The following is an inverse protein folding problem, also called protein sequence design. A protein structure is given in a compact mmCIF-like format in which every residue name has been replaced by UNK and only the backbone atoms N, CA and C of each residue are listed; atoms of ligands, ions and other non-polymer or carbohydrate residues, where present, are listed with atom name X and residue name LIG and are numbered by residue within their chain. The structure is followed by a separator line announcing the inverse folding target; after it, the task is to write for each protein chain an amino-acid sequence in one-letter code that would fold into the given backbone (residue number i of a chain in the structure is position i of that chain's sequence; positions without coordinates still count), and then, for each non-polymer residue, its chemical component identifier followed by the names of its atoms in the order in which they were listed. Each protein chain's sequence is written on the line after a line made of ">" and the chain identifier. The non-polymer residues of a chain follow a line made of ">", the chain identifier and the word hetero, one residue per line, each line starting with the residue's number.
data_IF_522576881686
#
_entry.id   IF_522576881686
#
_cell.length_a   1.000
_cell.length_b   1.000
_cell.length_c   1.000
_cell.angle_alpha   90.00
_cell.angle_beta   90.00
_cell.angle_gamma   90.00
#
_symmetry.space_group_name_H-M   'P 1'
#
loop_
_entity.id
_entity.type
_entity.pdbx_description
1 polymer ?
#
# COMPACT_ATOMS: atom_id res chain seq x y z
N UNK A 1 3.59 16.29 -16.06
CA UNK A 1 4.89 16.18 -15.17
C UNK A 1 3.21 16.72 -14.07
N UNK A 2 3.36 15.78 -12.57
CA UNK A 2 2.04 15.73 -11.95
C UNK A 2 2.16 17.33 -11.12
N UNK A 3 1.18 17.96 -11.12
CA UNK A 3 0.91 19.31 -10.42
C UNK A 3 0.93 18.96 -8.65
N UNK A 4 1.76 19.04 -7.95
CA UNK A 4 1.92 18.65 -6.66
C UNK A 4 1.41 19.99 -5.63
N UNK A 5 -0.01 20.56 -5.65
CA UNK A 5 -0.23 21.86 -5.01
C UNK A 5 -0.48 21.56 -3.64
N UNK A 6 -0.98 22.64 -2.79
CA UNK A 6 -0.41 22.71 -1.45
C UNK A 6 -1.64 21.92 -0.56
N UNK A 7 -2.94 21.34 -1.48
CA UNK A 7 -4.02 20.47 -0.90
C UNK A 7 -3.20 19.40 -1.01
N UNK A 8 -2.56 18.55 -2.00
CA UNK A 8 -1.88 17.19 -2.57
C UNK A 8 -0.58 16.97 -1.07
N UNK A 9 0.31 18.30 -1.10
CA UNK A 9 1.18 18.08 -0.17
C UNK A 9 0.36 17.75 1.35
N UNK A 10 -0.77 18.25 2.30
CA UNK A 10 -0.91 18.07 2.88
C UNK A 10 -1.76 16.71 3.16
N UNK A 11 -2.37 16.02 1.82
CA UNK A 11 -2.70 14.91 2.01
C UNK A 11 -1.99 13.67 1.85
N UNK A 12 -0.55 14.14 1.55
CA UNK A 12 0.95 13.43 1.77
C UNK A 12 1.63 13.27 3.47
N UNK A 13 0.66 14.58 4.11
CA UNK A 13 1.12 14.62 5.29
C UNK A 13 0.17 14.00 5.98
N UNK A 14 -0.90 13.66 5.97
CA UNK A 14 -2.05 13.04 6.53
C UNK A 14 -2.04 11.33 6.34
N UNK A 15 -1.93 11.03 5.39
CA UNK A 15 -1.22 9.73 4.86
C UNK A 15 0.02 9.50 5.28
N UNK A 16 0.78 10.32 5.68
CA UNK A 16 2.13 10.25 6.53
C UNK A 16 2.07 9.54 8.09
N UNK A 17 1.06 10.53 8.68
CA UNK A 17 0.95 10.65 10.10
C UNK A 17 -0.37 9.06 10.26
N UNK A 18 -0.96 8.47 9.58
CA UNK A 18 -1.84 7.75 9.37
C UNK A 18 -0.82 6.21 9.47
N UNK A 19 0.24 5.95 8.58
CA UNK A 19 0.91 5.35 8.43
C UNK A 19 2.13 4.82 10.02
N UNK A 20 2.49 6.31 10.73
CA UNK A 20 3.70 6.20 12.29
C UNK A 20 2.28 5.95 12.97
N UNK A 21 0.73 6.09 13.23
CA UNK A 21 0.24 5.58 13.84
C UNK A 21 -0.28 4.01 13.77
N UNK A 22 -0.49 3.59 12.61
CA UNK A 22 -0.65 2.27 12.54
C UNK A 22 0.24 1.24 12.95
N UNK A 23 1.68 1.91 12.74
CA UNK A 23 3.23 0.98 13.64
C UNK A 23 3.40 0.97 15.25
N UNK A 24 3.38 0.17 16.23
CA UNK A 24 2.99 0.44 17.35
C UNK A 24 4.95 0.03 17.51
N UNK A 25 5.56 0.75 16.87
CA UNK A 25 6.75 0.34 17.57
C UNK A 25 7.56 0.93 15.81
N UNK A 26 8.84 1.51 16.92
CA UNK A 26 10.25 2.01 15.68
C UNK A 26 10.32 1.34 14.65
N UNK A 27 10.71 2.11 13.53
CA UNK A 27 10.73 1.56 12.58
C UNK A 27 12.14 2.29 11.67
N UNK A 28 13.21 2.09 10.35
CA UNK A 28 14.02 2.31 10.17
C UNK A 28 13.07 2.99 8.36
N UNK A 29 12.51 2.24 7.81
CA UNK A 29 12.21 2.66 6.39
C UNK A 29 10.55 1.94 6.91
N UNK A 30 9.90 2.41 5.32
CA UNK A 30 8.29 1.84 5.29
C UNK A 30 8.38 1.93 3.55
N UNK A 31 7.52 0.90 2.99
CA UNK A 31 7.30 0.95 1.71
C UNK A 31 5.83 0.73 1.68
N UNK A 32 4.89 1.46 0.85
CA UNK A 32 3.78 0.77 0.99
C UNK A 32 3.52 1.28 -0.88
N UNK A 33 2.08 0.04 -1.43
CA UNK A 33 1.67 -0.02 -2.23
C UNK A 33 0.36 0.42 -2.53
N UNK A 34 -0.12 1.24 -3.47
CA UNK A 34 -1.43 1.02 -3.16
C UNK A 34 -1.65 1.02 -5.05
N UNK A 35 -2.96 0.40 -5.17
CA UNK A 35 -4.14 0.78 -6.77
C UNK A 35 -5.03 1.46 -6.90
N UNK A 36 -5.56 1.80 -7.61
CA UNK A 36 -6.99 2.75 -7.73
C UNK A 36 -7.55 2.08 -9.11
N UNK A 37 -8.35 1.21 -8.99
CA UNK A 37 -9.05 1.25 -10.50
C UNK A 37 -10.40 1.98 -10.27
N UNK A 38 -11.06 2.33 -11.33
CA UNK A 38 -12.43 3.00 -11.56
C UNK A 38 -13.58 1.54 -12.22
N UNK A 39 -14.01 1.01 -11.91
CA UNK A 39 -15.04 -0.19 -12.26
C UNK A 39 -16.54 0.67 -12.74
N UNK A 40 -17.37 0.15 -13.85
CA UNK A 40 -18.21 0.60 -14.64
C UNK A 40 -19.14 1.01 -13.98
N UNK A 41 -19.90 0.69 -12.96
CA UNK A 41 -20.31 1.24 -11.85
C UNK A 41 -20.01 2.47 -11.20
N UNK A 42 -18.72 2.34 -11.14
CA UNK A 42 -18.55 3.72 -10.24
C UNK A 42 -17.87 3.48 -9.13
N UNK A 43 -18.12 1.93 -8.52
CA UNK A 43 -17.22 1.61 -7.53
C UNK A 43 -15.57 1.90 -7.82
N UNK A 44 -14.92 2.34 -6.70
CA UNK A 44 -13.56 2.12 -6.30
C UNK A 44 -12.99 1.01 -5.90
N UNK A 45 -12.46 0.26 -6.64
CA UNK A 45 -11.64 -1.17 -6.03
C UNK A 45 -9.97 -1.16 -5.99
N UNK A 46 -9.30 -2.04 -5.93
CA UNK A 46 -7.79 -1.40 -5.43
C UNK A 46 -7.29 -2.35 -4.32
N UNK A 47 -5.83 -2.53 -4.45
CA UNK A 47 -5.16 -3.04 -3.24
C UNK A 47 -4.20 -2.13 -2.66
N UNK A 48 -4.30 -2.14 -1.45
CA UNK A 48 -3.05 -1.56 -0.25
C UNK A 48 -2.80 -2.63 0.20
N UNK A 49 -1.39 -2.24 0.21
CA UNK A 49 -0.54 -3.26 1.95
C UNK A 49 0.85 -2.24 1.42
N UNK A 50 1.54 -1.77 3.04
CA UNK A 50 2.76 -1.46 2.98
C UNK A 50 3.57 -2.79 3.93
N UNK A 51 4.87 -2.78 3.86
CA UNK A 51 5.87 -2.78 4.48
C UNK A 51 6.80 -2.20 5.43
N UNK A 52 7.12 -2.49 6.81
CA UNK A 52 7.88 -1.60 7.45
C UNK A 52 9.25 -2.77 8.17
N UNK A 53 10.14 -2.18 8.07
CA UNK A 53 11.49 -2.36 8.31
C UNK A 53 11.82 -1.96 9.58
N UNK A 54 11.30 -2.22 10.77
CA UNK A 54 11.56 -2.68 12.56
C UNK A 54 12.86 -1.98 12.54
N UNK A 55 13.22 -0.92 13.55
CA UNK A 55 14.32 -0.70 14.13
C UNK A 55 14.91 -1.85 14.60
N UNK A 56 15.98 -1.60 14.35
CA UNK A 56 17.12 -3.03 15.60
C UNK A 56 18.52 -3.13 15.47
N UNK A 57 19.46 -3.61 16.00
CA UNK A 57 20.83 -4.25 15.99
C UNK A 57 21.14 -4.85 14.90
N UNK A 58 19.98 -6.27 14.84
CA UNK A 58 20.10 -7.15 13.07
C UNK A 58 19.39 -6.53 12.08
N UNK A 59 19.33 -6.65 11.23
CA UNK A 59 18.79 -6.56 9.77
C UNK A 59 17.72 -7.44 10.07
N UNK A 60 16.51 -7.07 10.44
CA UNK A 60 15.03 -7.45 10.27
C UNK A 60 14.16 -7.66 9.34
N UNK A 61 13.47 -8.66 8.97
CA UNK A 61 12.78 -9.25 7.73
C UNK A 61 11.98 -7.79 7.86
N UNK A 62 11.06 -7.30 7.12
CA UNK A 62 10.15 -6.59 6.59
C UNK A 62 9.04 -7.25 7.22
N UNK A 63 8.04 -6.26 7.95
CA UNK A 63 6.69 -6.76 8.12
C UNK A 63 5.43 -6.09 7.16
N UNK A 64 4.95 -6.85 7.04
CA UNK A 64 3.79 -6.59 6.40
C UNK A 64 2.51 -6.05 7.61
N UNK A 65 1.87 -5.24 6.94
CA UNK A 65 0.67 -4.82 7.50
C UNK A 65 -0.63 -5.12 8.29
N UNK A 66 -0.59 -6.21 7.89
CA UNK A 66 -1.35 -7.65 7.85
C UNK A 66 -1.11 -8.23 8.83
N UNK A 67 0.37 -8.34 9.30
CA UNK A 67 0.72 -8.87 10.37
C UNK A 67 0.84 -8.12 11.56
N UNK A 68 0.77 -7.06 11.86
CA UNK A 68 1.09 -6.05 13.02
C UNK A 68 0.04 -6.54 14.18
N UNK A 69 -1.90 -6.51 13.35
CA UNK A 69 -2.20 -7.31 15.06
C UNK A 69 -1.82 -8.19 15.39
N UNK A 70 -1.70 -9.43 14.68
CA UNK A 70 -1.21 -10.61 15.74
C UNK A 70 0.09 -10.26 16.26
N UNK A 71 1.08 -9.41 15.95
CA UNK A 71 2.14 -9.39 16.95
C UNK A 71 2.48 -8.14 17.48
N UNK A 72 1.63 -7.66 17.66
CA UNK A 72 1.30 -6.52 18.93
C UNK A 72 -0.11 -6.90 19.57
N UNK A 73 -0.70 -7.67 19.89
CA UNK A 73 -2.06 -8.15 20.02
C UNK A 73 -2.80 -7.43 19.86
N UNK A 74 -3.08 -6.63 18.80
CA UNK A 74 -4.34 -5.34 18.75
C UNK A 74 -5.62 -6.31 18.19
N UNK A 75 -6.32 -5.57 18.37
CA UNK A 75 -7.88 -6.30 17.51
C UNK A 75 -8.02 -5.92 16.16
N UNK A 76 -8.14 -7.29 15.63
CA UNK A 76 -7.96 -7.44 14.01
C UNK A 76 -9.16 -6.41 13.32
N UNK A 77 -9.91 -6.25 13.65
CA UNK A 77 -11.70 -5.39 12.81
C UNK A 77 -11.16 -4.34 12.92
N UNK A 78 -10.94 -3.33 14.19
CA UNK A 78 -10.46 -2.11 14.67
C UNK A 78 -9.27 -1.97 13.72
N UNK A 79 -7.96 -2.52 13.63
CA UNK A 79 -7.02 -2.48 12.86
C UNK A 79 -6.83 -1.99 11.51
N UNK A 80 -7.71 -3.08 10.65
CA UNK A 80 -8.20 -3.79 9.61
C UNK A 80 -9.51 -2.41 8.96
N UNK A 81 -9.95 -1.37 10.01
CA UNK A 81 -10.59 -0.22 9.94
C UNK A 81 -9.38 1.09 9.46
N UNK A 82 -8.48 1.00 10.16
CA UNK A 82 -7.53 2.08 9.58
C UNK A 82 -6.82 1.79 8.85
N UNK A 83 -6.62 0.20 7.93
CA UNK A 83 -6.34 -0.36 7.02
C UNK A 83 -6.96 0.61 5.73
N UNK A 84 -8.47 0.61 5.93
CA UNK A 84 -9.59 1.34 5.13
C UNK A 84 -9.33 2.59 4.94
N UNK A 85 -9.16 3.16 6.24
CA UNK A 85 -9.39 4.43 6.00
C UNK A 85 -8.17 5.21 5.10
N UNK A 86 -6.95 4.35 5.12
CA UNK A 86 -5.71 4.87 4.97
C UNK A 86 -5.32 4.75 3.24
N UNK A 87 -6.57 3.43 2.52
CA UNK A 87 -6.80 3.38 1.15
C UNK A 87 -7.79 4.73 0.78
N UNK A 88 -8.85 4.85 1.45
CA UNK A 88 -10.03 5.99 1.22
C UNK A 88 -8.70 6.85 0.95
N UNK A 89 -7.91 8.01 1.73
CA UNK A 89 -7.21 8.58 1.50
C UNK A 89 -5.90 8.05 0.04
N UNK A 90 -5.82 7.66 0.07
CA UNK A 90 -5.16 7.23 -1.94
C UNK A 90 -5.96 7.27 -2.62
N UNK A 91 -7.39 6.64 -2.53
CA UNK A 91 -8.42 7.44 -3.16
C UNK A 91 -8.76 8.55 -3.40
N UNK A 92 -8.95 9.60 -2.22
CA UNK A 92 -9.31 10.50 -2.65
C UNK A 92 -7.85 11.31 -2.81
N UNK A 93 -6.75 11.04 -2.72
CA UNK A 93 -5.61 12.17 -3.02
C UNK A 93 -5.64 11.55 -5.26
N UNK A 94 -5.68 9.98 -5.23
CA UNK A 94 -6.16 10.25 -6.92
C UNK A 94 -7.46 10.71 -7.49
N UNK A 95 -8.45 10.94 -6.88
CA UNK A 95 -9.52 12.03 -7.30
C UNK A 95 -8.87 13.49 -7.47
N UNK A 96 -8.21 13.89 -6.70
CA UNK A 96 -7.53 15.81 -6.63
C UNK A 96 -6.48 15.08 -7.58
N UNK A 97 -5.70 14.53 -8.24
CA UNK A 97 -5.12 14.93 -9.35
C UNK A 97 -6.14 14.10 -10.85
N UNK A 98 -6.87 13.60 -10.68
CA UNK A 98 -8.16 13.56 -11.68
C UNK A 98 -8.81 14.62 -11.98
N UNK A 99 -8.55 16.17 -11.28
CA UNK A 99 -9.32 17.66 -11.43
C UNK A 99 -8.25 18.40 -11.98
N UNK A 100 -6.86 18.09 -11.79
CA UNK A 100 -5.48 18.60 -12.88
C UNK A 100 -5.28 17.83 -13.64
N UNK A 101 -5.48 16.83 -13.58
CA UNK A 101 -5.18 15.91 -15.26
C UNK A 101 -6.33 15.70 -15.92
N UNK A 102 -5.61 16.39 -17.58
CA UNK A 102 -6.74 16.70 -18.47
C UNK A 102 -7.35 14.69 -19.68
N UNK A 103 -6.21 13.75 -19.08
CA UNK A 103 -6.49 12.57 -19.96
C UNK A 103 -6.78 11.69 -18.72
N UNK A 104 -5.88 11.01 -18.34
CA UNK A 104 -5.25 9.90 -17.91
C UNK A 104 -5.04 9.89 -16.44
N UNK A 105 -5.42 9.57 -15.30
CA UNK A 105 -4.18 9.80 -13.84
C UNK A 105 -3.58 8.57 -13.50
N UNK A 106 -2.60 8.39 -13.05
CA UNK A 106 -2.11 6.68 -12.09
C UNK A 106 -3.00 6.19 -12.43
N UNK A 107 -2.83 4.65 -12.17
CA UNK A 107 -3.27 3.30 -11.52
C UNK A 107 -2.79 2.88 -10.63
N UNK A 108 -1.54 2.90 -10.36
CA UNK A 108 -0.87 2.44 -8.60
C UNK A 108 0.49 3.51 -8.38
N UNK A 109 0.54 3.66 -6.89
CA UNK A 109 1.82 4.39 -6.68
C UNK A 109 2.40 3.34 -5.33
N UNK A 110 3.88 3.68 -5.35
CA UNK A 110 4.60 3.27 -4.71
C UNK A 110 5.12 4.76 -3.30
N UNK A 111 4.62 4.58 -2.26
CA UNK A 111 5.30 5.42 -1.27
C UNK A 111 6.39 4.87 -0.42
N UNK A 112 7.52 5.78 -0.16
CA UNK A 112 8.47 5.26 0.46
C UNK A 112 8.75 6.41 1.39
N UNK A 113 8.94 6.05 2.63
CA UNK A 113 9.50 6.48 3.97
C UNK A 113 11.02 5.56 4.34
N UNK A 114 12.24 6.50 4.19
CA UNK A 114 13.56 5.81 4.46
C UNK A 114 14.34 7.35 5.39
N UNK A 115 14.07 7.12 6.57
CA UNK A 115 14.86 8.52 7.54
C UNK A 115 13.98 9.06 7.48
N UNK A 116 14.20 10.51 6.97
CA UNK A 116 13.52 12.42 6.74
C UNK A 116 12.98 12.18 5.60
N UNK A 117 13.72 11.33 4.66
CA UNK A 117 12.65 11.38 3.25
C UNK A 117 11.83 10.70 2.91
N UNK A 118 10.63 11.47 2.08
CA UNK A 118 9.43 10.55 1.65
C UNK A 118 9.70 10.61 0.22
N UNK A 119 9.54 9.94 -0.31
CA UNK A 119 9.16 9.69 -2.16
C UNK A 119 8.10 8.98 -2.19
N UNK A 120 7.14 9.41 -3.84
CA UNK A 120 5.77 8.79 -4.13
C UNK A 120 6.29 8.56 -5.80
N UNK A 121 6.36 7.34 -6.08
CA UNK A 121 6.41 6.90 -7.30
C UNK A 121 5.04 6.63 -7.93
N UNK A 122 4.56 7.40 -8.79
CA UNK A 122 3.03 7.14 -9.94
C UNK A 122 3.71 5.94 -10.73
N UNK A 123 2.88 5.09 -11.05
CA UNK A 123 2.92 4.80 -12.71
C UNK A 123 1.57 4.52 -13.24
N UNK A 124 1.27 4.29 -14.45
CA UNK A 124 0.34 4.69 -15.42
C UNK A 124 -0.35 3.63 -16.10
N UNK A 125 0.47 2.54 -15.82
CA UNK A 125 0.33 1.00 -16.68
C UNK A 125 -0.99 0.51 -16.51
N UNK A 126 -1.59 0.28 -17.34
CA UNK A 126 -3.32 -0.42 -17.09
C UNK A 126 -3.33 -1.67 -16.62
N UNK A 127 -3.02 -1.63 -15.23
CA UNK A 127 -3.33 -2.87 -14.36
C UNK A 127 -4.45 -4.10 -14.58
N UNK A 128 -5.28 -4.01 -16.28
CA UNK A 128 -6.44 -4.70 -16.45
C UNK A 128 -5.49 -5.29 -17.81
N UNK A 129 -4.55 -4.96 -18.28
CA UNK A 129 -4.04 -5.61 -19.44
C UNK A 129 -2.54 -5.97 -18.94
N UNK A 130 -2.32 -6.01 -17.48
CA UNK A 130 -0.73 -6.86 -16.91
C UNK A 130 -0.62 -8.34 -17.45
N UNK A 131 0.15 -8.59 -17.79
CA UNK A 131 0.84 -10.29 -17.92
C UNK A 131 0.62 -10.56 -17.01
N UNK A 132 0.89 -9.66 -15.89
CA UNK A 132 1.20 -10.75 -14.30
C UNK A 132 -0.35 -9.98 -13.48
N UNK A 133 -1.09 -11.26 -13.23
CA UNK A 133 -1.92 -11.25 -11.92
C UNK A 133 -1.49 -10.11 -11.04
N UNK A 134 -2.44 -9.70 -9.75
CA UNK A 134 -2.22 -9.32 -8.79
C UNK A 134 -1.33 -10.05 -7.78
N UNK A 135 -1.09 -10.98 -7.72
CA UNK A 135 -0.47 -11.51 -6.88
C UNK A 135 1.20 -11.73 -7.16
N UNK A 136 1.02 -12.22 -8.36
CA UNK A 136 2.41 -12.07 -9.18
C UNK A 136 2.97 -10.52 -9.35
N UNK A 137 2.47 -9.24 -9.07
CA UNK A 137 2.35 -7.87 -8.96
C UNK A 137 3.23 -7.46 -7.48
N UNK A 138 2.55 -8.01 -7.03
CA UNK A 138 2.81 -7.93 -4.94
C UNK A 138 4.25 -8.61 -5.32
N UNK A 139 4.82 -9.74 -5.52
CA UNK A 139 5.54 -10.36 -5.62
C UNK A 139 7.01 -10.11 -5.96
N UNK A 140 6.60 -9.16 -7.15
CA UNK A 140 7.49 -8.37 -8.50
C UNK A 140 7.92 -7.06 -7.65
N UNK A 141 6.82 -6.28 -6.88
CA UNK A 141 6.83 -5.20 -5.78
C UNK A 141 8.05 -5.00 -5.11
N UNK A 142 7.68 -6.67 -4.22
CA UNK A 142 8.67 -6.84 -2.74
C UNK A 142 10.09 -7.35 -3.19
N UNK A 143 10.19 -7.81 -4.64
CA UNK A 143 11.36 -7.84 -5.05
C UNK A 143 11.85 -6.82 -5.19
N UNK A 144 11.63 -5.93 -5.65
CA UNK A 144 11.95 -4.51 -6.21
C UNK A 144 12.20 -3.24 -5.04
N UNK A 145 11.15 -3.63 -4.22
CA UNK A 145 11.21 -2.69 -3.13
C UNK A 145 11.83 -2.72 -1.89
N UNK A 146 11.54 -4.12 -1.05
CA UNK A 146 12.47 -4.85 -0.19
C UNK A 146 13.21 -5.64 -0.18
N UNK A 147 13.99 -5.16 -1.18
CA UNK A 147 15.67 -6.29 -1.14
C UNK A 147 15.92 -7.74 -1.20
N UNK A 148 14.28 -8.21 -1.34
CA UNK A 148 14.17 -9.64 -0.96
C UNK A 148 15.14 -10.32 -1.92
N UNK A 149 16.30 -11.32 -1.43
CA UNK A 149 16.86 -11.97 -1.98
C UNK A 149 16.32 -13.52 -3.07
N UNK A 150 17.06 -13.59 -3.46
CA UNK A 150 16.63 -15.25 -4.17
C UNK A 150 16.41 -16.28 -3.48
N UNK A 151 17.39 -16.40 -1.88
CA UNK A 151 16.61 -17.39 -1.16
C UNK A 151 15.76 -17.06 -0.60
N UNK A 152 15.61 -15.88 -0.26
CA UNK A 152 14.08 -15.47 0.55
C UNK A 152 12.92 -16.37 -0.58
N UNK A 153 12.85 -16.43 -1.92
CA UNK A 153 12.03 -16.79 -2.56
C UNK A 153 11.54 -18.32 -2.40
N UNK A 154 10.06 -18.36 -2.33
CA UNK A 154 9.55 -19.94 -2.79
C UNK A 154 10.19 -20.26 -4.33
N UNK A 155 10.15 -21.58 -4.39
CA UNK A 155 10.58 -22.21 -6.28
C UNK A 155 9.28 -21.40 -7.29
N UNK A 156 7.81 -21.09 -6.92
CA UNK A 156 7.18 -20.44 -7.58
C UNK A 156 7.96 -18.83 -7.89
N UNK A 157 7.80 -17.70 -6.55
CA UNK A 157 8.43 -16.91 -6.49
C UNK A 157 9.11 -16.85 -7.24
N UNK A 158 10.04 -17.68 -7.51
CA UNK A 158 11.37 -17.39 -8.39
C UNK A 158 10.87 -17.64 -9.69
N UNK A 159 10.07 -18.10 -10.51
CA UNK A 159 9.42 -18.34 -11.92
C UNK A 159 8.66 -17.24 -12.07
N UNK A 160 7.92 -16.92 -11.37
CA UNK A 160 7.28 -15.18 -11.36
C UNK A 160 8.59 -14.56 -11.31
N UNK A 161 9.15 -14.01 -10.60
CA UNK A 161 10.63 -12.77 -10.69
C UNK A 161 11.35 -13.23 -11.93
N UNK A 162 11.56 -14.76 -12.61
CA UNK A 162 12.21 -14.94 -14.11
C UNK A 162 11.52 -14.30 -15.01
N UNK A 163 10.06 -14.80 -15.02
CA UNK A 163 9.15 -14.12 -16.21
C UNK A 163 9.39 -12.90 -16.29
N UNK A 164 9.36 -11.86 -14.96
CA UNK A 164 9.40 -10.55 -15.02
C UNK A 164 10.42 -10.00 -15.34
N UNK A 165 11.95 -10.71 -15.37
CA UNK A 165 13.26 -10.10 -15.43
C UNK A 165 13.88 -10.61 -16.97
N UNK A 166 12.94 -11.63 -17.65
CA UNK A 166 13.23 -12.23 -19.01
C UNK A 166 12.31 -11.02 -19.84
N UNK A 167 11.16 -10.56 -19.07
CA UNK A 167 9.65 -10.32 -19.80
C UNK A 167 10.35 -8.74 -20.91
N UNK A 168 9.83 -8.41 -21.68
CA UNK A 168 9.80 -6.96 -22.38
C UNK A 168 10.06 -5.89 -21.52
N UNK A 169 10.76 -4.62 -21.36
CA UNK A 169 11.09 -3.46 -21.04
C UNK A 169 10.07 -2.94 -21.68
N UNK A 170 8.91 -3.00 -21.11
CA UNK A 170 8.42 -1.52 -22.24
C UNK A 170 8.00 -0.20 -21.17
N UNK A 171 8.62 1.23 -22.26
CA UNK A 171 8.69 2.38 -21.73
C UNK A 171 7.18 2.35 -20.38
N UNK A 172 7.40 2.93 -19.49
CA UNK A 172 6.23 3.45 -18.56
C UNK A 172 6.65 4.32 -18.33
N UNK A 173 5.48 5.08 -18.42
CA UNK A 173 5.14 6.69 -17.87
C UNK A 173 5.58 6.39 -16.74
N UNK A 174 6.22 7.04 -15.87
CA UNK A 174 6.21 7.07 -14.00
C UNK A 174 6.63 8.72 -13.71
N UNK A 175 5.98 9.14 -12.84
CA UNK A 175 6.71 10.37 -12.54
C UNK A 175 7.26 10.13 -10.80
N UNK A 176 7.61 10.94 -10.20
CA UNK A 176 8.24 11.21 -9.20
C UNK A 176 8.01 11.94 -8.19
N UNK A 177 7.18 12.29 -7.24
CA UNK A 177 7.94 12.96 -5.73
C UNK A 177 8.76 12.67 -4.73
N UNK A 178 9.41 14.08 -4.30
CA UNK A 178 10.17 13.85 -2.90
C UNK A 178 10.47 15.02 -2.31
N UNK A 179 10.37 14.54 -0.70
CA UNK A 179 10.33 15.70 -0.32
C UNK A 179 10.71 15.36 1.31
N UNK A 180 11.38 16.37 2.30
CA UNK A 180 11.65 16.02 3.58
C UNK A 180 10.62 15.68 4.62
N UNK A 181 10.65 15.08 5.51
CA UNK A 181 9.24 14.45 6.41
C UNK A 181 9.32 15.44 7.91
N UNK A 182 8.83 16.29 8.23
CA UNK A 182 8.71 17.44 9.22
C UNK A 182 7.77 16.66 10.15
N UNK A 183 7.64 15.51 11.05
CA UNK A 183 6.86 15.23 11.86
C UNK A 183 7.19 15.73 13.58
N UNK A 184 6.33 16.82 13.86
CA UNK A 184 7.12 16.91 15.65
C UNK A 184 5.65 16.21 16.12
N UNK A 185 6.30 15.50 16.73
CA UNK A 185 5.30 14.77 17.84
C UNK A 185 3.93 13.86 17.57
N UNK A 186 4.52 12.43 16.70
CA UNK A 186 3.87 11.56 16.99
C UNK A 186 4.01 10.99 18.55
N UNK A 187 2.97 11.10 19.31
CA UNK A 187 3.01 10.19 20.58
C UNK A 187 3.11 8.63 19.96
N UNK A 188 3.32 7.71 20.33
CA UNK A 188 3.26 6.47 20.03
C UNK A 188 2.06 6.01 21.02
N UNK A 189 1.09 6.28 21.34
CA UNK A 189 0.19 5.67 22.02
C UNK A 189 -0.46 5.34 21.56
N UNK A 190 -0.59 4.20 21.64
CA UNK A 190 -1.56 2.92 20.76
C UNK A 190 -2.84 3.55 22.65
N UNK A 191 -3.62 3.68 22.76
CA UNK A 191 -4.68 3.73 23.46
C UNK A 191 -5.65 3.76 22.58
N UNK A 192 -6.56 2.39 22.48
CA UNK A 192 -7.72 2.62 21.64
C UNK A 192 -8.75 3.10 22.74
N UNK A 193 -9.06 4.40 22.89
CA UNK A 193 -9.64 4.88 23.54
C UNK A 193 -11.02 5.35 22.28
N UNK A 194 -12.01 4.90 22.39
CA UNK A 194 -13.36 4.39 21.44
C UNK A 194 -14.03 5.70 20.88
N UNK A 195 -13.62 6.93 21.63
CA UNK A 195 -14.73 8.05 21.93
C UNK A 195 -15.15 8.92 20.68
N UNK A 196 -14.31 8.87 19.84
CA UNK A 196 -14.45 9.83 18.49
C UNK A 196 -14.41 9.66 17.01
N UNK A 197 -14.44 8.02 16.98
CA UNK A 197 -14.63 8.12 15.34
C UNK A 197 -16.62 7.55 15.20
N UNK A 198 -17.41 8.69 15.49
CA UNK A 198 -18.69 8.83 14.75
C UNK A 198 -18.77 9.42 13.74
N UNK A 199 -18.48 8.50 12.66
CA UNK A 199 -19.36 9.24 11.64
C UNK A 199 -19.36 8.31 10.31
N UNK A 200 -21.04 7.75 10.46
CA UNK A 200 -21.21 6.30 9.71
C UNK A 200 -20.91 6.33 7.82
N UNK A 201 -20.72 5.71 7.56
CA UNK A 201 -20.50 5.43 6.39
C UNK A 201 -20.90 3.17 6.07
N UNK A 202 -22.07 2.98 5.85
CA UNK A 202 -22.60 1.64 5.83
C UNK A 202 -21.94 1.21 4.40
N UNK A 203 -20.99 0.46 4.82
CA UNK A 203 -20.42 -0.54 3.17
C UNK A 203 -20.80 -2.33 3.72
N UNK A 204 -21.09 -2.85 3.22
CA UNK A 204 -21.42 -3.96 3.78
C UNK A 204 -20.12 -5.18 3.66
N UNK A 205 -19.77 -6.04 4.70
CA UNK A 205 -18.75 -6.69 4.28
C UNK A 205 -18.70 -8.28 4.32
N UNK A 206 -17.93 -8.77 3.53
CA UNK A 206 -17.92 -10.52 3.31
C UNK A 206 -16.36 -11.03 3.89
N UNK A 207 -16.70 -11.35 4.99
CA UNK A 207 -15.25 -12.12 5.53
C UNK A 207 -15.54 -13.78 5.36
N UNK A 208 -14.62 -14.20 4.63
CA UNK A 208 -15.02 -15.94 4.83
C UNK A 208 -13.65 -16.46 5.75
N UNK A 209 -13.99 -16.76 6.64
CA UNK A 209 -13.26 -17.58 7.81
C UNK A 209 -12.31 -18.83 7.11
N UNK A 210 -11.50 -19.05 7.92
CA UNK A 210 -10.90 -20.59 7.28
C UNK A 210 -10.10 -20.63 6.20
N UNK A 211 -8.90 -20.37 6.31
CA UNK A 211 -7.46 -21.81 6.33
C UNK A 211 -6.36 -20.91 6.59
N UNK A 212 -5.54 -21.39 7.11
CA UNK A 212 -3.95 -21.00 7.26
C UNK A 212 -3.07 -21.17 6.00
N UNK A 213 -3.22 -20.13 5.53
CA UNK A 213 -2.33 -19.11 4.44
C UNK A 213 -1.36 -18.29 4.54
N UNK A 214 -0.19 -18.38 5.02
CA UNK A 214 0.89 -17.42 4.93
C UNK A 214 0.83 -16.91 3.29
N UNK A 215 0.94 -15.71 3.63
CA UNK A 215 0.53 -14.83 2.04
C UNK A 215 -0.63 -14.84 1.39
N UNK A 216 -1.71 -14.15 1.93
CA UNK A 216 -2.93 -13.81 1.69
C UNK A 216 -2.92 -11.94 0.82
N UNK A 217 -2.77 -11.77 -0.73
CA UNK A 217 -3.66 -10.60 -0.65
C UNK A 217 -5.39 -11.35 -1.50
N UNK A 218 -5.81 -10.14 -1.33
CA UNK A 218 -7.45 -10.33 -1.15
C UNK A 218 -7.48 -10.45 -3.08
N UNK A 219 -7.98 -11.48 -3.13
CA UNK A 219 -8.84 -11.73 -4.42
C UNK A 219 -10.41 -12.25 -4.42
N UNK A 220 -11.01 -11.31 -4.90
CA UNK A 220 -12.72 -11.42 -5.63
C UNK A 220 -12.87 -12.83 -6.48
N UNK A 221 -12.89 -13.71 -6.31
CA UNK A 221 -13.15 -14.76 -6.55
C UNK A 221 -14.63 -14.27 -7.86
N UNK A 222 -14.19 -15.04 -9.16
CA UNK A 222 -15.29 -14.89 -10.44
C UNK A 222 -15.48 -16.61 -10.46
N UNK A 223 -16.02 -16.86 -10.25
CA UNK A 223 -17.33 -17.88 -10.28
C UNK A 223 -16.92 -19.18 -11.17
N UNK A 224 -16.59 -20.08 -11.05
CA UNK A 224 -16.99 -21.52 -11.41
C UNK A 224 -18.41 -21.48 -12.10
N UNK A 225 -18.78 -21.40 -13.66
CA UNK A 225 -20.05 -22.63 -13.97
C UNK A 225 -19.79 -22.63 -15.84
#
# INVERSE_FOLDING_TARGET
>A
MLKHTKKIKEMYEDIQRRIFYMIPEKWDKMYLYASVSDLIDRRKTGELFFYYIPKGIFKKNPVNVYEIPQKFNLDEKEYLKLVNILYEKIVDLREEFKKLELTSTWSNLTMKIEGIKFKVEYDYEDLTKSKFSSYERHIIWRYNNLGIREEQLSKEEHKIIERYLLGEKVVKRRERYETGIYIKNIKNIVDYDTENYDSEQNIEYVATKDEKIINQIIMSNGQIK
#
